data_IF_438497908519
#
_entry.id   IF_438497908519
#
_cell.length_a   1.000
_cell.length_b   1.000
_cell.length_c   1.000
_cell.angle_alpha   90.00
_cell.angle_beta   90.00
_cell.angle_gamma   90.00
#
_symmetry.space_group_name_H-M   'P 1'
#
loop_
_entity.id
_entity.type
_entity.pdbx_description
1 polymer ?
#
# COMPACT_ATOMS: atom_id res chain seq x y z
N UNK A 1 10.46 37.56 -5.57
CA UNK A 1 9.69 36.73 -5.89
C UNK A 1 9.11 35.33 -5.50
N UNK A 2 10.01 34.96 -4.82
CA UNK A 2 9.51 33.74 -4.03
C UNK A 2 8.62 34.06 -2.79
N UNK A 3 8.16 34.63 -2.23
CA UNK A 3 7.40 35.18 -1.40
C UNK A 3 5.49 35.26 -2.03
N UNK A 4 5.77 35.55 -3.33
CA UNK A 4 4.14 35.51 -4.54
C UNK A 4 3.96 33.90 -4.63
N UNK A 5 5.02 33.45 -5.62
CA UNK A 5 4.66 32.19 -5.47
C UNK A 5 4.65 30.85 -4.32
N UNK A 6 5.01 31.22 -3.25
CA UNK A 6 4.39 30.24 -1.85
C UNK A 6 3.08 30.68 -1.51
N UNK A 7 2.57 32.40 -1.97
CA UNK A 7 1.20 32.14 -1.34
C UNK A 7 -0.12 31.71 -2.44
N UNK A 8 0.49 31.61 -3.09
CA UNK A 8 -0.39 30.93 -4.28
C UNK A 8 -0.58 29.18 -4.43
N UNK A 9 0.62 28.63 -3.72
CA UNK A 9 0.72 27.00 -3.51
C UNK A 9 0.38 26.17 -2.09
N UNK A 10 0.04 27.16 -1.14
CA UNK A 10 -0.91 26.39 -0.33
C UNK A 10 -2.21 26.44 -0.10
N UNK A 11 -2.43 24.87 0.21
CA UNK A 11 -3.80 24.71 0.63
C UNK A 11 -4.35 24.34 1.52
N UNK A 12 -5.61 25.19 2.71
CA UNK A 12 -5.72 24.66 3.74
C UNK A 12 -6.11 23.39 4.34
N UNK A 13 -5.51 23.17 5.37
CA UNK A 13 -6.02 21.88 5.73
C UNK A 13 -7.35 22.27 6.52
N UNK A 14 -8.42 20.79 6.06
CA UNK A 14 -9.63 21.70 6.34
C UNK A 14 -10.02 21.30 7.76
N UNK A 15 -9.55 20.21 8.51
CA UNK A 15 -9.51 20.18 9.89
C UNK A 15 -8.62 19.83 10.83
N UNK A 16 -7.53 21.51 10.88
CA UNK A 16 -6.26 21.71 11.45
C UNK A 16 -6.06 21.19 12.76
N UNK A 17 -7.03 20.79 13.34
CA UNK A 17 -6.74 20.33 15.07
C UNK A 17 -7.14 18.72 15.15
N UNK A 18 -7.29 18.30 13.75
CA UNK A 18 -7.49 16.49 13.88
C UNK A 18 -6.49 16.19 14.38
N UNK A 19 -6.85 15.07 15.61
CA UNK A 19 -5.39 14.55 16.03
C UNK A 19 -5.28 13.32 15.04
N UNK A 20 -4.66 12.32 15.20
CA UNK A 20 -4.52 10.73 15.21
C UNK A 20 -5.60 10.06 15.74
N UNK A 21 -5.88 10.26 17.12
CA UNK A 21 -6.68 9.18 17.63
C UNK A 21 -7.93 9.42 17.14
N UNK A 22 -8.44 10.51 16.87
CA UNK A 22 -10.29 10.83 16.22
C UNK A 22 -9.70 9.98 15.14
N UNK A 23 -9.01 10.27 13.86
CA UNK A 23 -8.89 9.54 12.93
C UNK A 23 -9.01 8.27 12.97
N UNK A 24 -8.64 7.57 13.98
CA UNK A 24 -8.38 6.08 14.30
C UNK A 24 -10.02 5.79 14.15
N UNK A 25 -10.37 6.92 15.20
CA UNK A 25 -11.95 6.40 15.67
C UNK A 25 -13.02 6.60 14.75
N UNK A 26 -12.65 7.49 13.54
CA UNK A 26 -13.16 7.46 12.23
C UNK A 26 -12.75 6.05 11.69
N UNK A 27 -12.42 5.68 11.23
CA UNK A 27 -12.19 4.79 10.77
C UNK A 27 -12.85 3.18 11.36
N UNK A 28 -12.67 3.41 12.74
CA UNK A 28 -13.47 2.30 13.59
C UNK A 28 -15.18 2.53 13.47
N UNK A 29 -15.45 3.60 13.57
CA UNK A 29 -16.99 3.64 13.41
C UNK A 29 -17.48 3.14 11.90
N UNK A 30 -16.48 3.31 10.53
CA UNK A 30 -16.92 2.58 9.49
C UNK A 30 -17.20 1.27 8.99
N UNK A 31 -16.43 0.75 10.41
CA UNK A 31 -16.31 -0.55 10.36
C UNK A 31 -17.47 -1.41 9.74
N UNK A 32 -18.94 -0.84 10.61
CA UNK A 32 -20.46 -1.67 10.36
C UNK A 32 -20.90 -1.60 9.38
N UNK A 33 -20.54 -0.31 8.62
CA UNK A 33 -21.63 0.08 7.24
C UNK A 33 -20.44 -0.68 5.98
N UNK A 34 -18.84 -0.70 6.24
CA UNK A 34 -18.19 -1.39 5.38
C UNK A 34 -18.67 -2.97 5.52
N UNK A 35 -18.64 -3.34 6.38
CA UNK A 35 -19.17 -4.81 7.07
C UNK A 35 -20.34 -5.02 6.03
N UNK A 36 -21.67 -4.33 6.09
CA UNK A 36 -22.66 -3.89 5.33
C UNK A 36 -22.83 -4.18 3.94
N UNK A 37 -21.79 -3.55 3.34
CA UNK A 37 -21.84 -3.02 2.22
C UNK A 37 -20.55 -4.09 1.23
N UNK A 38 -20.25 -5.24 2.09
CA UNK A 38 -19.53 -6.18 1.19
C UNK A 38 -19.81 -6.87 0.33
N UNK A 39 -20.68 -7.31 -0.36
CA UNK A 39 -21.40 -7.83 -1.31
C UNK A 39 -21.75 -6.96 -2.54
N UNK A 40 -22.07 -6.00 -2.27
CA UNK A 40 -22.26 -4.46 -3.22
C UNK A 40 -21.05 -4.88 -3.57
N UNK A 41 -20.29 -4.00 -2.98
CA UNK A 41 -18.67 -3.85 -3.10
C UNK A 41 -18.38 -4.81 -4.27
N UNK A 42 -18.22 -5.70 -3.38
CA UNK A 42 -17.63 -7.36 -4.40
C UNK A 42 -18.58 -7.37 -5.95
N UNK A 43 -19.40 -6.84 -6.16
CA UNK A 43 -20.28 -7.22 -7.43
C UNK A 43 -20.19 -5.83 -7.93
N UNK A 44 -19.97 -4.89 -7.14
CA UNK A 44 -19.46 -3.81 -8.27
C UNK A 44 -17.72 -3.28 -8.86
N UNK A 45 -17.25 -4.19 -7.94
CA UNK A 45 -15.92 -3.86 -8.26
C UNK A 45 -14.78 -2.73 -7.32
N UNK A 46 -15.11 -2.20 -6.61
CA UNK A 46 -15.29 -0.98 -5.66
C UNK A 46 -16.27 -0.32 -4.98
N UNK A 47 -15.95 0.12 -3.75
CA UNK A 47 -16.77 0.60 -2.90
C UNK A 47 -17.78 1.82 -4.12
N UNK A 48 -18.97 2.53 -3.11
CA UNK A 48 -19.54 2.99 -4.04
C UNK A 48 -19.34 4.56 -3.75
N UNK A 49 -19.13 5.37 -4.99
CA UNK A 49 -18.98 6.64 -4.85
C UNK A 49 -19.43 7.10 -3.83
N UNK A 50 -20.74 7.31 -3.07
CA UNK A 50 -21.47 8.07 -2.00
C UNK A 50 -20.12 7.73 -0.63
N UNK A 51 -19.65 6.49 -0.46
CA UNK A 51 -18.38 5.83 0.11
C UNK A 51 -17.33 6.94 0.05
N UNK A 52 -16.73 6.58 -1.43
CA UNK A 52 -15.46 7.27 -1.99
C UNK A 52 -15.63 9.14 -1.17
N UNK A 53 -16.83 9.92 -1.24
CA UNK A 53 -17.02 10.88 -0.70
C UNK A 53 -17.14 11.36 0.58
N UNK A 54 -17.54 10.00 1.09
CA UNK A 54 -17.64 10.16 2.91
C UNK A 54 -16.10 10.15 3.13
N UNK A 55 -14.93 9.22 2.64
CA UNK A 55 -13.87 9.36 2.80
C UNK A 55 -13.20 10.40 2.78
N UNK A 56 -12.98 11.14 1.45
CA UNK A 56 -12.89 12.19 1.23
C UNK A 56 -13.10 13.44 2.41
N UNK A 57 -14.22 13.34 2.81
CA UNK A 57 -14.41 14.61 4.22
C UNK A 57 -14.52 13.53 5.16
N UNK A 58 -14.05 12.37 5.55
CA UNK A 58 -13.27 11.87 6.56
C UNK A 58 -11.74 12.31 6.83
N UNK A 59 -11.24 12.45 5.64
CA UNK A 59 -10.00 12.86 5.70
C UNK A 59 -8.77 11.96 5.55
N UNK A 60 -9.35 10.76 4.82
CA UNK A 60 -8.43 9.33 4.75
C UNK A 60 -7.13 10.06 4.00
N UNK A 61 -7.63 10.53 2.87
CA UNK A 61 -6.72 10.49 1.66
C UNK A 61 -5.44 11.49 1.97
N UNK A 62 -5.80 12.48 2.72
CA UNK A 62 -4.86 13.44 3.35
C UNK A 62 -4.15 13.36 4.44
N UNK A 63 -4.18 11.80 5.15
CA UNK A 63 -3.36 11.59 6.10
C UNK A 63 -1.79 11.48 6.00
N UNK A 64 -1.02 11.16 5.00
CA UNK A 64 0.37 11.28 4.73
C UNK A 64 0.60 12.90 4.44
N UNK A 65 -0.19 13.27 3.14
CA UNK A 65 -0.16 14.41 2.45
C UNK A 65 0.57 15.67 3.31
N UNK A 66 1.52 16.65 2.76
CA UNK A 66 2.23 17.42 3.27
C UNK A 66 1.06 18.63 3.37
N UNK A 67 0.99 19.05 4.80
CA UNK A 67 0.25 20.37 5.69
C UNK A 67 0.19 21.36 4.53
N UNK A 68 1.55 21.86 3.61
CA UNK A 68 1.52 22.69 2.56
C UNK A 68 0.36 22.56 1.51
N UNK A 69 0.31 21.54 1.63
CA UNK A 69 -1.18 21.08 0.64
C UNK A 69 -2.01 20.50 1.05
N UNK A 70 -2.44 20.66 2.10
CA UNK A 70 -4.02 20.53 3.16
C UNK A 70 -3.84 19.21 3.79
N UNK A 71 -2.94 18.36 3.99
CA UNK A 71 -2.63 17.36 4.32
C UNK A 71 -2.11 17.36 6.20
N UNK A 72 -2.67 16.17 6.62
CA UNK A 72 -2.07 16.20 8.26
C UNK A 72 -0.71 15.66 8.94
N UNK A 73 0.01 15.20 7.75
CA UNK A 73 1.40 14.51 8.02
C UNK A 73 1.31 13.92 9.60
N UNK A 74 0.40 12.75 9.28
CA UNK A 74 0.04 11.63 10.74
C UNK A 74 1.35 10.66 10.18
N UNK A 75 1.67 10.15 11.15
CA UNK A 75 2.70 9.29 11.71
C UNK A 75 2.85 7.71 10.79
N UNK A 76 3.46 7.10 10.13
CA UNK A 76 3.11 5.82 9.46
C UNK A 76 2.77 4.81 10.95
N UNK A 77 2.74 4.83 11.82
CA UNK A 77 2.03 4.24 12.58
C UNK A 77 0.74 4.04 12.42
N UNK A 78 0.12 5.14 12.74
CA UNK A 78 -1.41 6.36 12.65
C UNK A 78 -1.93 5.61 11.46
N UNK A 79 -1.13 5.54 10.22
CA UNK A 79 -1.67 5.49 8.92
C UNK A 79 -1.98 3.86 9.00
N UNK A 80 -0.91 3.21 9.27
CA UNK A 80 -1.00 1.42 9.39
C UNK A 80 -2.10 0.71 10.33
N UNK A 81 -1.80 2.00 11.05
CA UNK A 81 -3.36 1.39 12.11
C UNK A 81 -5.24 2.22 11.08
N UNK A 82 -5.05 3.22 11.04
CA UNK A 82 -6.26 3.18 9.70
C UNK A 82 -6.47 1.97 9.19
N UNK A 83 -5.58 1.82 7.99
CA UNK A 83 -5.65 0.07 7.34
C UNK A 83 -6.15 -0.69 7.94
N UNK A 84 -5.34 -1.19 9.17
CA UNK A 84 -6.38 -2.40 10.10
C UNK A 84 -7.45 -2.38 10.09
N UNK A 85 -8.03 -0.76 10.57
CA UNK A 85 -9.64 -0.44 11.19
C UNK A 85 -10.52 -0.62 10.12
N UNK A 86 -9.80 0.40 9.13
CA UNK A 86 -10.70 -0.21 7.82
C UNK A 86 -10.91 -1.35 7.30
N UNK A 87 -9.96 -2.58 7.04
CA UNK A 87 -9.70 -3.72 6.53
C UNK A 87 -10.56 -4.49 7.62
N UNK A 88 -10.57 -4.34 8.81
CA UNK A 88 -11.68 -5.18 9.43
C UNK A 88 -12.99 -5.12 9.18
N UNK A 89 -13.03 -4.08 8.56
CA UNK A 89 -14.74 -3.67 8.01
C UNK A 89 -15.09 -4.28 6.61
N UNK A 90 -13.98 -3.64 5.60
CA UNK A 90 -13.59 -4.56 4.38
C UNK A 90 -12.38 -4.69 3.96
N UNK A 91 -11.63 -5.65 4.04
CA UNK A 91 -10.01 -5.68 3.51
C UNK A 91 -10.32 -5.08 1.78
N UNK A 92 -11.35 -5.62 0.97
CA UNK A 92 -10.98 -5.10 -0.44
C UNK A 92 -10.85 -3.35 -0.53
N UNK A 93 -12.01 -2.94 0.45
CA UNK A 93 -12.00 -1.34 0.60
C UNK A 93 -10.65 -0.72 0.79
N UNK A 94 -10.16 -1.14 1.95
CA UNK A 94 -9.22 -1.42 2.72
C UNK A 94 -7.91 -0.92 1.57
N UNK A 95 -7.87 -1.94 0.92
CA UNK A 95 -7.24 -2.20 -0.42
C UNK A 95 -7.03 -1.25 -1.51
N UNK A 96 -8.31 -0.82 -1.70
CA UNK A 96 -8.28 0.51 -2.70
C UNK A 96 -8.00 1.75 -2.05
N UNK A 97 -8.65 2.36 -0.64
CA UNK A 97 -8.58 3.57 0.09
C UNK A 97 -7.25 3.48 0.13
N UNK A 98 -6.36 2.58 1.20
CA UNK A 98 -4.63 2.70 1.27
C UNK A 98 -3.87 2.81 0.20
N UNK A 99 -3.52 2.08 -0.50
CA UNK A 99 -2.79 2.04 -1.82
C UNK A 99 -3.02 3.55 -2.31
N UNK A 100 -4.19 3.92 -2.64
CA UNK A 100 -4.44 4.75 -3.09
C UNK A 100 -4.17 6.65 -2.43
N UNK A 101 -4.17 6.31 -1.70
CA UNK A 101 -3.92 7.63 -0.60
C UNK A 101 -2.79 7.83 -0.08
N UNK A 102 -1.56 5.87 -0.01
CA UNK A 102 -0.22 6.57 0.94
C UNK A 102 0.85 6.63 -0.31
N UNK A 103 0.35 6.75 -1.79
CA UNK A 103 1.22 7.15 -2.76
C UNK A 103 1.52 8.81 -2.58
N UNK A 104 0.57 9.51 -1.59
CA UNK A 104 0.86 11.10 -1.12
C UNK A 104 2.70 11.09 -0.70
N UNK A 105 2.95 10.01 0.13
CA UNK A 105 4.13 9.72 0.89
C UNK A 105 5.04 9.72 -0.42
N UNK A 106 5.05 9.67 -1.29
CA UNK A 106 6.16 9.65 -2.54
C UNK A 106 6.03 10.40 -3.26
N UNK A 107 4.82 11.35 -3.74
CA UNK A 107 4.64 12.23 -4.83
C UNK A 107 5.47 13.62 -3.26
N UNK A 108 4.92 13.62 -2.43
CA UNK A 108 5.39 14.50 -0.90
C UNK A 108 7.30 14.18 -1.23
N UNK A 109 7.78 12.77 -0.91
CA UNK A 109 9.30 12.45 -0.85
C UNK A 109 10.22 13.01 -1.67
N UNK A 110 9.97 12.54 -2.64
CA UNK A 110 10.74 12.21 -4.06
C UNK A 110 10.43 13.05 -5.60
N UNK A 111 9.24 13.97 -5.35
CA UNK A 111 9.01 14.89 -6.98
C UNK A 111 9.45 15.91 -5.89
N UNK A 112 9.96 16.89 -7.50
CA UNK A 112 10.74 18.07 -7.07
C UNK A 112 9.16 18.98 -6.47
N UNK A 113 9.37 20.63 -6.18
CA UNK A 113 8.34 21.00 -5.61
C UNK A 113 7.17 21.62 -6.73
N UNK A 114 7.69 21.69 -8.13
CA UNK A 114 6.76 21.88 -9.19
C UNK A 114 5.94 20.65 -9.47
N UNK A 115 5.99 19.83 -9.58
CA UNK A 115 5.29 18.44 -9.61
C UNK A 115 4.34 18.32 -8.26
N UNK A 116 4.93 18.56 -7.08
CA UNK A 116 3.91 18.43 -6.06
C UNK A 116 2.77 19.61 -6.21
N UNK A 117 2.92 20.45 -6.71
CA UNK A 117 2.34 22.37 -6.49
C UNK A 117 1.22 21.20 -7.64
N UNK A 118 1.50 20.52 -8.84
CA UNK A 118 0.57 20.06 -9.61
C UNK A 118 -0.15 19.08 -9.91
N UNK A 119 0.77 17.87 -8.62
CA UNK A 119 0.08 16.85 -8.49
C UNK A 119 -1.57 16.90 -7.49
N UNK A 120 -0.83 17.83 -6.19
CA UNK A 120 -1.75 17.98 -5.10
C UNK A 120 -2.68 19.35 -5.66
N UNK A 121 -2.52 19.82 -6.57
CA UNK A 121 -3.26 21.41 -7.02
C UNK A 121 -3.65 21.86 -6.33
N UNK A 122 -4.88 22.74 -6.98
CA UNK A 122 -4.93 23.90 -5.82
C UNK A 122 -5.84 23.83 -4.53
N UNK A 123 -6.76 22.03 -4.65
CA UNK A 123 -7.96 21.37 -3.71
C UNK A 123 -6.96 20.69 -2.73
N UNK A 124 -5.70 20.39 -3.16
CA UNK A 124 -5.16 19.61 -2.07
C UNK A 124 -5.83 17.70 -2.29
N UNK A 125 -6.39 17.37 -3.58
CA UNK A 125 -7.65 16.48 -3.68
C UNK A 125 -6.36 15.60 -4.31
N UNK A 126 -5.92 14.34 -3.78
CA UNK A 126 -5.04 13.65 -4.39
C UNK A 126 -5.31 12.35 -4.05
N UNK A 127 -5.46 11.36 -4.88
CA UNK A 127 -5.28 9.82 -4.82
C UNK A 127 -4.48 9.16 -6.47
N UNK A 128 -3.64 8.34 -6.16
CA UNK A 128 -2.92 7.78 -7.02
C UNK A 128 -2.63 6.19 -6.95
N UNK A 129 -3.54 5.23 -7.85
CA UNK A 129 -2.53 4.23 -7.87
C UNK A 129 -1.08 4.18 -8.39
N UNK A 130 -0.36 3.33 -7.58
CA UNK A 130 0.88 2.88 -8.67
C UNK A 130 0.97 1.60 -9.01
N UNK A 131 1.53 1.24 -10.20
CA UNK A 131 1.95 -0.15 -10.67
C UNK A 131 3.79 -0.57 -10.69
N UNK A 132 4.36 -1.36 -9.78
CA UNK A 132 5.46 -1.20 -9.54
C UNK A 132 6.00 -2.19 -10.74
N UNK A 133 5.65 -3.09 -11.29
CA UNK A 133 6.26 -3.25 -12.77
C UNK A 133 6.22 -2.22 -13.67
N UNK A 134 7.65 -2.14 -14.63
CA UNK A 134 8.04 -1.10 -15.50
C UNK A 134 7.28 -1.81 -16.92
N UNK A 135 5.78 -1.58 -17.14
CA UNK A 135 5.19 -2.27 -18.10
C UNK A 135 4.96 -1.23 -19.18
N UNK A 136 5.84 -0.08 -19.58
CA UNK A 136 5.18 1.00 -19.86
C UNK A 136 7.05 1.83 -20.19
N UNK A 137 6.49 3.17 -21.43
CA UNK A 137 8.19 3.65 -21.31
C UNK A 137 7.71 5.36 -21.48
N UNK A 138 8.90 5.78 -20.40
CA UNK A 138 8.85 7.70 -20.90
C UNK A 138 10.03 7.91 -21.47
N UNK A 139 9.57 8.48 -22.83
CA UNK A 139 10.56 8.87 -23.64
C UNK A 139 10.51 10.55 -23.63
N UNK A 140 12.15 10.97 -23.65
CA UNK A 140 11.99 12.48 -24.13
C UNK A 140 11.49 12.87 -25.01
N UNK A 141 11.16 13.93 -25.07
CA UNK A 141 10.68 15.17 -25.89
C UNK A 141 10.70 16.38 -25.65
N UNK A 142 10.28 17.23 -26.94
CA UNK A 142 10.49 18.54 -26.35
C UNK A 142 9.49 19.04 -25.43
N UNK A 143 10.01 19.81 -24.23
CA UNK A 143 9.28 20.39 -23.33
C UNK A 143 9.24 19.31 -21.96
N UNK A 144 9.66 17.92 -22.27
CA UNK A 144 8.99 16.73 -21.50
C UNK A 144 9.65 15.36 -21.76
N UNK A 145 8.58 14.81 -21.53
CA UNK A 145 8.21 12.84 -21.99
C UNK A 145 7.03 12.75 -22.41
N UNK A 146 7.20 11.55 -22.89
CA UNK A 146 6.09 11.03 -23.98
C UNK A 146 6.09 9.76 -23.27
N UNK A 147 5.07 9.66 -22.55
CA UNK A 147 5.00 8.17 -21.58
C UNK A 147 3.30 7.49 -22.78
N UNK A 148 3.85 5.98 -22.63
CA UNK A 148 2.94 5.08 -23.41
C UNK A 148 3.37 3.56 -22.28
N UNK A 149 1.98 2.62 -22.70
CA UNK A 149 1.95 1.81 -22.07
C UNK A 149 0.72 1.41 -21.57
N UNK A 150 0.85 0.14 -20.59
CA UNK A 150 -0.32 -1.12 -20.26
C UNK A 150 -0.03 -1.32 -18.97
N UNK A 151 -0.63 -1.03 -17.81
CA UNK A 151 -0.25 -1.59 -16.07
C UNK A 151 -1.40 -1.97 -15.87
N UNK A 152 -1.58 -3.29 -15.62
CA UNK A 152 -2.85 -4.33 -14.51
C UNK A 152 -2.74 -3.76 -13.29
N UNK A 153 -3.32 -4.65 -12.55
CA UNK A 153 -3.76 -4.21 -11.27
C UNK A 153 -3.36 -3.17 -10.54
N UNK A 154 -4.04 -1.92 -11.06
CA UNK A 154 -3.91 -0.34 -10.80
C UNK A 154 -4.88 -0.07 -9.55
N UNK A 155 -5.11 -0.76 -8.23
CA UNK A 155 -5.55 -0.65 -7.02
C UNK A 155 -5.64 0.57 -6.79
N UNK A 156 -7.15 1.01 -7.08
CA UNK A 156 -7.99 2.11 -6.77
C UNK A 156 -8.01 3.22 -7.63
N UNK A 157 -7.68 2.70 -8.76
CA UNK A 157 -7.90 3.15 -10.47
C UNK A 157 -9.24 3.66 -10.20
N UNK A 158 -10.67 3.58 -10.45
CA UNK A 158 -12.14 3.95 -10.04
C UNK A 158 -12.21 5.63 -9.57
N UNK A 159 -10.88 6.15 -8.72
CA UNK A 159 -11.38 6.87 -7.93
C UNK A 159 -9.92 7.89 -7.34
N UNK A 160 -9.09 7.82 -9.20
CA UNK A 160 -7.82 8.27 -8.60
C UNK A 160 -7.81 9.48 -9.40
N UNK A 161 -7.22 10.24 -9.09
CA UNK A 161 -6.98 11.69 -9.45
C UNK A 161 -5.66 11.64 -10.55
N UNK A 162 -4.70 10.96 -9.77
CA UNK A 162 -3.58 10.29 -10.62
C UNK A 162 -3.20 9.09 -11.19
N UNK A 163 -1.99 8.60 -11.71
CA UNK A 163 -1.63 7.39 -11.56
C UNK A 163 0.26 7.20 -11.91
N UNK A 164 0.52 6.56 -10.82
CA UNK A 164 1.97 6.50 -10.76
C UNK A 164 3.02 5.55 -10.82
N UNK A 165 2.32 5.15 -12.53
CA UNK A 165 3.35 3.86 -12.83
C UNK A 165 4.56 4.19 -12.78
N UNK A 166 5.10 2.70 -12.86
CA UNK A 166 6.57 2.49 -13.01
C UNK A 166 7.15 2.48 -14.42
N UNK A 167 7.60 3.28 -14.58
CA UNK A 167 8.24 3.35 -16.42
C UNK A 167 9.66 2.88 -16.67
N UNK A 168 9.76 2.60 -18.03
CA UNK A 168 11.29 2.58 -18.30
C UNK A 168 11.60 3.50 -18.97
N UNK A 169 12.91 4.31 -18.56
CA UNK A 169 13.45 5.70 -19.50
C UNK A 169 14.14 5.49 -20.41
N UNK A 170 13.47 5.57 -21.76
CA UNK A 170 14.08 5.14 -22.81
C UNK A 170 14.79 6.62 -23.49
N UNK A 171 16.22 6.96 -23.49
CA UNK A 171 16.60 7.57 -24.40
C UNK A 171 17.80 7.19 -24.64
N UNK A 172 17.98 8.62 -25.81
CA UNK A 172 19.84 7.88 -26.30
C UNK A 172 21.00 7.57 -25.19
N UNK A 173 20.89 7.54 -23.73
CA UNK A 173 21.73 7.04 -23.02
C UNK A 173 22.08 5.67 -23.50
N UNK A 174 23.28 5.36 -23.61
CA UNK A 174 24.51 4.11 -23.63
C UNK A 174 23.88 3.10 -22.33
N UNK A 175 23.05 1.86 -22.59
CA UNK A 175 23.40 1.27 -21.54
C UNK A 175 21.42 0.53 -21.27
N UNK A 176 21.64 -0.24 -20.31
CA UNK A 176 20.50 -0.92 -20.26
C UNK A 176 19.26 0.39 -20.03
N UNK A 177 17.91 0.00 -20.34
CA UNK A 177 16.90 0.91 -19.45
C UNK A 177 16.55 1.50 -17.82
N UNK A 178 16.87 2.81 -17.72
CA UNK A 178 16.82 3.33 -16.12
C UNK A 178 15.42 3.27 -15.98
N UNK A 179 14.79 2.66 -14.31
CA UNK A 179 13.36 2.85 -14.18
C UNK A 179 13.38 4.27 -13.69
N UNK A 180 11.85 4.32 -13.79
CA UNK A 180 11.61 5.92 -13.22
C UNK A 180 9.63 5.57 -13.02
N UNK A 181 9.55 7.10 -12.46
CA UNK A 181 8.11 7.12 -11.79
C UNK A 181 7.42 8.06 -12.03
N UNK A 182 6.19 7.88 -12.91
CA UNK A 182 5.71 9.01 -14.08
C UNK A 182 4.51 9.83 -12.98
N UNK A 183 4.00 10.95 -12.67
CA UNK A 183 2.65 11.41 -12.54
C UNK A 183 1.83 12.02 -13.16
N UNK A 184 0.73 11.06 -13.81
CA UNK A 184 0.04 11.11 -14.57
C UNK A 184 -1.02 10.98 -14.84
N UNK A 185 -1.57 12.82 -14.73
CA UNK A 185 -2.93 13.48 -14.44
C UNK A 185 -4.21 12.76 -15.04
N UNK A 186 -5.40 12.44 -14.35
CA UNK A 186 -6.88 11.66 -14.53
C UNK A 186 -6.93 11.69 -16.22
N UNK A 187 -6.88 12.80 -16.49
CA UNK A 187 -7.23 13.08 -18.38
C UNK A 187 -5.80 12.60 -19.22
N UNK A 188 -5.43 11.89 -19.18
CA UNK A 188 -4.12 11.28 -19.89
C UNK A 188 -4.58 9.96 -19.64
N UNK A 189 -5.14 8.98 -18.95
CA UNK A 189 -5.26 7.44 -19.23
C UNK A 189 -6.21 7.35 -19.33
N UNK A 190 -6.91 5.89 -19.63
CA UNK A 190 -7.85 5.37 -19.66
C UNK A 190 -8.15 4.19 -18.49
N UNK A 191 -9.00 3.69 -17.81
CA UNK A 191 -8.98 2.94 -17.31
C UNK A 191 -10.23 1.92 -18.12
N UNK A 192 -9.32 0.58 -17.94
CA UNK A 192 -10.26 -0.42 -18.50
C UNK A 192 -11.39 -1.12 -17.17
N UNK A 193 -12.50 -1.75 -18.06
CA UNK A 193 -13.48 -1.86 -17.14
C UNK A 193 -12.93 -3.83 -17.26
N UNK A 194 -12.20 -4.02 -16.47
CA UNK A 194 -11.57 -5.62 -16.72
C UNK A 194 -11.19 -5.99 -15.01
N UNK A 195 -11.64 -5.27 -14.16
CA UNK A 195 -11.68 -6.10 -12.87
C UNK A 195 -12.71 -6.85 -12.18
N UNK A 196 -12.61 -7.60 -11.26
CA UNK A 196 -13.61 -8.51 -10.56
C UNK A 196 -13.86 -10.35 -10.95
N UNK A 197 -13.31 -9.85 -11.89
CA UNK A 197 -13.15 -11.92 -12.50
C UNK A 197 -11.46 -12.52 -11.63
N UNK A 198 -12.08 -12.45 -10.25
CA UNK A 198 -10.70 -13.00 -9.61
C UNK A 198 -10.91 -13.44 -8.47
N UNK A 199 -10.27 -14.30 -7.61
CA UNK A 199 -10.60 -15.24 -6.63
C UNK A 199 -11.12 -14.22 -4.96
N UNK A 200 -10.66 -13.44 -5.28
CA UNK A 200 -10.77 -12.20 -3.85
C UNK A 200 -9.94 -11.18 -4.12
N UNK A 201 -10.23 -10.42 -3.46
CA UNK A 201 -10.20 -8.86 -3.30
C UNK A 201 -10.95 -8.14 -4.53
N UNK A 202 -12.16 -8.28 -4.54
CA UNK A 202 -13.06 -8.03 -6.03
C UNK A 202 -13.31 -6.99 -5.67
N UNK A 203 -13.16 -6.60 -4.44
CA UNK A 203 -14.02 -4.70 -4.36
C UNK A 203 -12.69 -3.75 -4.35
N UNK A 204 -11.64 -4.15 -4.70
CA UNK A 204 -10.20 -3.22 -4.64
C UNK A 204 -10.18 -1.98 -5.65
N UNK A 205 -10.98 -2.39 -7.20
CA UNK A 205 -10.99 -1.44 -7.90
C UNK A 205 -9.83 -1.66 -8.58
N UNK A 206 -9.07 -2.90 -8.99
CA UNK A 206 -7.81 -2.98 -9.59
C UNK A 206 -7.80 -3.29 -11.00
N UNK A 207 -8.23 -1.88 -11.57
CA UNK A 207 -8.47 -2.22 -13.21
C UNK A 207 -7.01 -1.96 -13.93
N UNK A 208 -7.29 -2.61 -15.05
CA UNK A 208 -5.77 -2.14 -15.88
C UNK A 208 -5.92 -0.62 -16.43
N UNK A 209 -4.88 -0.04 -16.61
CA UNK A 209 -4.80 1.24 -16.60
C UNK A 209 -3.94 1.52 -18.40
N UNK A 210 -5.00 2.52 -19.29
CA UNK A 210 -3.60 2.38 -20.38
C UNK A 210 -3.30 3.89 -20.68
N UNK A 211 -2.14 4.17 -21.29
CA UNK A 211 -1.44 5.01 -21.36
C UNK A 211 -0.76 5.14 -22.67
N UNK A 212 -2.03 6.09 -23.94
CA UNK A 212 -1.59 5.61 -25.24
C UNK A 212 -0.59 6.95 -25.72
N UNK A 213 -0.56 7.97 -25.02
CA UNK A 213 0.45 8.99 -25.55
C UNK A 213 0.10 10.13 -24.09
N UNK A 214 0.18 10.42 -23.36
CA UNK A 214 0.15 11.30 -22.35
C UNK A 214 2.06 12.07 -22.60
N UNK A 215 1.30 13.35 -22.70
CA UNK A 215 2.68 14.85 -22.62
C UNK A 215 2.99 15.05 -21.41
N UNK A 216 3.46 14.94 -20.43
CA UNK A 216 4.12 15.23 -19.69
C UNK A 216 5.14 16.22 -19.31
N UNK A 217 5.04 17.40 -18.38
CA UNK A 217 6.63 18.23 -18.29
C UNK A 217 7.63 16.86 -17.94
N UNK A 218 9.14 17.81 -17.96
CA UNK A 218 9.71 17.25 -17.75
C UNK A 218 9.80 16.74 -15.56
N UNK A 219 9.56 17.73 -15.33
CA UNK A 219 9.27 17.36 -13.86
C UNK A 219 8.35 16.37 -13.05
N UNK A 220 7.18 16.00 -14.30
CA UNK A 220 6.55 14.57 -13.90
C UNK A 220 6.94 13.16 -14.15
N UNK A 221 8.19 12.97 -14.54
CA UNK A 221 9.01 12.05 -14.84
C UNK A 221 9.84 11.86 -14.05
N UNK A 222 10.31 10.89 -12.81
CA UNK A 222 11.22 10.98 -12.10
C UNK A 222 12.07 9.71 -12.06
N UNK A 223 13.15 9.79 -11.90
CA UNK A 223 14.22 8.75 -12.23
C UNK A 223 14.47 8.13 -10.64
N UNK A 224 13.94 7.42 -10.44
CA UNK A 224 13.94 6.15 -9.14
C UNK A 224 14.27 4.95 -9.01
N UNK A 225 15.50 4.83 -8.27
CA UNK A 225 15.94 3.15 -8.46
C UNK A 225 15.02 3.28 -7.03
N UNK A 226 14.25 2.72 -6.58
CA UNK A 226 14.11 2.22 -5.42
C UNK A 226 14.54 1.46 -3.95
N UNK A 227 15.67 0.62 -4.94
CA UNK A 227 16.62 0.11 -3.95
C UNK A 227 18.06 1.03 -3.54
N UNK A 228 18.43 1.43 -4.52
CA UNK A 228 19.63 2.17 -4.43
C UNK A 228 19.25 3.44 -4.23
N UNK A 229 18.28 4.13 -3.91
CA UNK A 229 18.23 5.85 -3.29
C UNK A 229 18.82 6.03 -2.29
N UNK A 230 19.92 7.31 -2.82
CA UNK A 230 20.71 8.11 -2.19
C UNK A 230 19.82 8.90 -1.43
N UNK A 231 19.74 8.77 0.31
CA UNK A 231 19.51 9.66 1.15
C UNK A 231 20.77 10.74 1.93
N UNK A 232 21.79 10.32 1.46
CA UNK A 232 22.68 11.26 2.40
C UNK A 232 22.24 12.70 2.29
N UNK A 233 21.64 13.57 0.83
CA UNK A 233 21.53 14.59 0.95
C UNK A 233 20.08 14.93 1.22
N UNK A 234 19.37 13.93 1.66
CA UNK A 234 17.69 14.12 2.60
C UNK A 234 17.14 13.96 1.16
N UNK A 235 15.87 14.10 0.85
CA UNK A 235 14.80 14.04 -0.38
C UNK A 235 14.70 15.73 -0.37
N UNK A 236 13.72 15.56 -1.72
CA UNK A 236 13.38 17.18 -2.08
C UNK A 236 12.03 17.44 -1.20
N UNK A 237 11.11 16.65 -1.20
CA UNK A 237 10.23 16.40 0.24
C UNK A 237 10.58 16.61 2.06
N UNK A 238 12.02 16.22 1.90
CA UNK A 238 12.23 16.79 3.60
C UNK A 238 12.60 17.93 3.67
N UNK A 239 13.71 18.73 2.20
CA UNK A 239 13.85 19.87 2.74
C UNK A 239 12.92 20.83 2.52
N UNK A 240 11.52 20.58 1.50
CA UNK A 240 10.47 21.36 1.56
C UNK A 240 9.78 21.22 2.11
N UNK A 241 9.39 20.28 3.15
CA UNK A 241 8.41 20.28 4.17
C UNK A 241 9.16 20.54 5.70
N UNK A 242 10.40 19.93 5.92
CA UNK A 242 10.78 19.55 7.15
C UNK A 242 10.29 18.79 7.79
N UNK A 243 9.57 18.32 7.28
CA UNK A 243 9.01 16.67 8.10
C UNK A 243 9.80 15.67 8.06
N UNK A 244 10.69 15.22 8.81
CA UNK A 244 11.76 13.45 8.59
C UNK A 244 10.68 12.70 7.93
N UNK A 245 9.55 12.59 7.70
CA UNK A 245 9.10 11.38 7.34
C UNK A 245 9.20 11.49 5.91
N UNK A 246 9.17 12.29 5.15
CA UNK A 246 9.33 12.92 4.02
C UNK A 246 11.01 12.49 3.40
N UNK A 247 11.87 11.76 4.34
CA UNK A 247 13.33 11.42 4.04
C UNK A 247 13.60 9.90 4.30
N UNK A 248 12.29 9.07 4.29
CA UNK A 248 12.36 7.79 4.41
C UNK A 248 12.35 6.80 2.66
N UNK A 249 12.61 5.69 2.98
CA UNK A 249 12.83 4.97 1.72
C UNK A 249 11.55 3.94 1.71
N UNK A 250 11.08 3.46 0.39
CA UNK A 250 9.58 3.47 0.38
C UNK A 250 9.23 1.97 0.16
N UNK A 251 10.69 1.32 0.00
CA UNK A 251 10.59 -0.56 -0.20
C UNK A 251 9.36 -1.25 1.48
N UNK A 252 10.07 -0.79 2.66
CA UNK A 252 9.19 -1.20 3.06
C UNK A 252 7.80 -0.04 3.66
N UNK A 253 7.56 0.56 3.48
CA UNK A 253 6.50 1.55 3.32
C UNK A 253 5.21 1.11 2.02
N UNK A 254 5.28 0.45 1.46
CA UNK A 254 4.51 -0.09 0.35
C UNK A 254 4.25 -1.04 0.90
N UNK A 255 5.21 -1.94 1.69
CA UNK A 255 4.68 -3.31 1.84
C UNK A 255 3.91 -3.15 3.03
N UNK A 256 4.31 -2.36 3.89
CA UNK A 256 3.65 -2.38 5.13
C UNK A 256 2.16 -1.84 5.31
N UNK A 257 1.82 -0.95 3.93
CA UNK A 257 0.32 -0.65 3.71
C UNK A 257 -0.55 -1.88 3.20
N UNK A 258 0.73 -3.14 2.60
CA UNK A 258 -0.82 -4.01 2.13
C UNK A 258 -0.51 -5.23 3.77
N UNK A 259 -0.16 -5.41 4.56
CA UNK A 259 0.21 -5.94 5.66
C UNK A 259 -0.78 -5.26 6.41
N UNK A 260 -0.89 -4.39 6.66
CA UNK A 260 -2.07 -3.76 7.28
C UNK A 260 -3.24 -3.81 7.08
N UNK A 261 -3.37 -3.91 5.43
CA UNK A 261 -4.62 -4.69 5.27
C UNK A 261 -5.09 -6.31 5.83
N UNK A 262 -3.80 -6.86 5.54
CA UNK A 262 -4.32 -8.50 5.71
C UNK A 262 -4.25 -8.47 7.28
N UNK A 263 -3.26 -7.75 8.10
CA UNK A 263 -3.60 -7.51 9.72
C UNK A 263 -5.20 -7.32 10.08
N UNK A 264 -5.74 -6.16 9.17
CA UNK A 264 -7.46 -5.83 9.52
C UNK A 264 -8.10 -7.01 8.97
N UNK A 265 -7.76 -7.61 8.16
CA UNK A 265 -8.37 -9.36 7.02
C UNK A 265 -8.72 -10.31 8.48
N UNK A 266 -6.94 -10.20 9.35
CA UNK A 266 -7.35 -11.20 9.91
C UNK A 266 -8.32 -11.34 10.97
N UNK A 267 -8.51 -9.63 11.32
CA UNK A 267 -9.55 -9.17 12.46
C UNK A 267 -10.45 -10.03 11.96
N UNK A 268 -10.92 -9.10 10.67
CA UNK A 268 -12.24 -9.10 10.54
C UNK A 268 -12.72 -11.05 9.76
N UNK A 269 -11.73 -11.76 10.00
CA UNK A 269 -11.66 -13.36 10.33
C UNK A 269 -12.09 -13.94 11.51
N UNK A 270 -11.43 -13.02 12.46
CA UNK A 270 -11.74 -13.15 13.80
C UNK A 270 -13.38 -12.60 14.14
N UNK A 271 -13.64 -11.96 14.08
CA UNK A 271 -14.69 -11.69 14.59
C UNK A 271 -15.82 -12.23 13.79
N UNK A 272 -15.82 -12.80 12.77
CA UNK A 272 -16.25 -14.05 11.82
C UNK A 272 -16.69 -15.10 12.77
N UNK A 273 -15.26 -15.69 12.90
CA UNK A 273 -15.48 -16.40 14.16
C UNK A 273 -16.01 -16.94 14.95
N UNK A 274 -15.98 -15.76 15.91
CA UNK A 274 -16.55 -15.30 16.93
C UNK A 274 -18.44 -15.19 17.07
N UNK A 275 -18.23 -14.90 16.14
CA UNK A 275 -19.89 -15.01 15.60
C UNK A 275 -20.08 -16.23 15.21
N UNK A 276 -19.54 -16.67 14.64
CA UNK A 276 -20.06 -18.34 14.37
C UNK A 276 -19.87 -19.52 15.41
N UNK A 277 -18.74 -19.01 16.25
CA UNK A 277 -18.93 -20.18 17.10
C UNK A 277 -19.80 -19.60 18.39
N UNK A 278 -20.64 -18.31 18.49
CA UNK A 278 -21.58 -17.75 19.35
C UNK A 278 -22.59 -18.37 19.09
N UNK A 279 -22.84 -18.40 17.74
CA UNK A 279 -24.32 -18.57 17.02
C UNK A 279 -24.68 -20.41 16.61
N UNK A 280 -23.80 -21.26 16.73
CA UNK A 280 -23.79 -22.68 15.82
C UNK A 280 -23.54 -23.63 17.49
N UNK A 281 -23.81 -25.35 17.00
CA UNK A 281 -23.67 -26.18 17.96
C UNK A 281 -22.51 -26.81 17.28
N UNK A 282 -21.91 -27.94 18.25
CA UNK A 282 -20.81 -28.34 17.83
C UNK A 282 -21.85 -29.84 16.69
N UNK A 283 -21.36 -30.47 15.96
CA UNK A 283 -21.97 -30.94 14.56
C UNK A 283 -22.16 -32.42 15.48
N UNK A 284 -21.85 -32.39 16.30
CA UNK A 284 -21.34 -34.26 16.78
C UNK A 284 -22.45 -34.20 18.28
N UNK A 285 -23.43 -35.55 18.57
CA UNK A 285 -23.21 -35.72 20.15
C UNK A 285 -22.60 -35.74 21.00
N UNK A 286 -22.46 -35.32 22.24
CA UNK A 286 -23.53 -33.88 22.64
C UNK A 286 -23.14 -33.02 22.19
N UNK A 287 -24.52 -32.27 21.54
CA UNK A 287 -24.62 -30.84 21.05
C UNK A 287 -24.07 -29.93 21.73
N UNK A 288 -23.66 -29.10 21.87
CA UNK A 288 -23.54 -27.95 23.05
C UNK A 288 -22.92 -27.03 22.01
N UNK A 289 -23.31 -25.59 22.35
CA UNK A 289 -22.51 -24.15 21.33
C UNK A 289 -20.94 -24.27 21.55
N UNK A 290 -20.77 -23.97 20.31
CA UNK A 290 -19.26 -24.08 19.89
C UNK A 290 -18.18 -23.23 20.74
N UNK A 291 -18.94 -22.29 21.49
CA UNK A 291 -18.11 -21.50 22.46
C UNK A 291 -17.91 -22.34 23.52
N UNK A 292 -18.35 -23.00 24.21
CA UNK A 292 -17.96 -23.47 25.16
C UNK A 292 -17.42 -25.09 25.00
N UNK A 293 -16.88 -25.38 23.53
CA UNK A 293 -16.21 -26.35 23.09
C UNK A 293 -14.69 -26.07 23.09
N UNK A 294 -13.63 -27.11 23.60
CA UNK A 294 -12.44 -26.63 24.22
C UNK A 294 -11.36 -26.54 22.57
N UNK A 295 -12.00 -27.39 22.02
CA UNK A 295 -11.81 -27.00 20.50
C UNK A 295 -11.55 -25.83 19.50
N UNK A 296 -12.77 -25.30 19.75
CA UNK A 296 -13.34 -24.02 18.70
C UNK A 296 -12.25 -22.51 20.38
N UNK A 297 -12.38 -22.76 21.44
CA UNK A 297 -11.77 -21.97 22.23
C UNK A 297 -10.17 -22.16 22.59
N UNK A 298 -9.99 -23.40 21.88
CA UNK A 298 -8.17 -23.20 21.29
C UNK A 298 -7.97 -22.43 20.20
N UNK A 299 -8.33 -22.84 18.96
CA UNK A 299 -8.62 -22.27 18.05
C UNK A 299 -8.61 -20.48 17.88
N UNK A 300 -9.77 -20.36 18.83
CA UNK A 300 -9.56 -18.73 19.05
C UNK A 300 -8.17 -17.73 20.28
N UNK A 301 -8.22 -18.97 20.72
CA UNK A 301 -7.12 -18.25 21.54
C UNK A 301 -5.36 -17.86 20.40
N UNK A 302 -5.12 -19.24 19.67
CA UNK A 302 -4.06 -19.10 18.73
C UNK A 302 -4.28 -17.99 18.65
N UNK A 303 -5.50 -17.74 17.34
CA UNK A 303 -5.43 -16.51 16.87
C UNK A 303 -5.59 -15.26 17.33
N UNK A 304 -6.28 -15.08 18.77
CA UNK A 304 -6.01 -14.11 18.86
C UNK A 304 -4.04 -13.72 19.19
N UNK A 305 -3.22 -14.79 19.98
CA UNK A 305 -2.07 -14.79 20.12
C UNK A 305 -1.29 -14.56 18.47
N UNK A 306 -1.51 -15.04 17.76
CA UNK A 306 -1.32 -14.50 16.24
C UNK A 306 -1.42 -12.98 15.71
N UNK A 307 -2.50 -12.69 15.76
CA UNK A 307 -2.94 -11.77 15.67
C UNK A 307 -2.63 -10.72 15.92
N UNK A 308 -2.17 -10.48 17.65
CA UNK A 308 -1.74 -9.88 18.74
C UNK A 308 -0.03 -9.33 18.14
N UNK A 309 0.49 -10.44 17.93
CA UNK A 309 2.08 -9.96 17.37
C UNK A 309 1.96 -9.83 16.07
N UNK A 310 0.96 -10.03 14.69
CA UNK A 310 0.82 -9.42 13.23
C UNK A 310 0.78 -7.78 13.74
N UNK A 311 0.12 -7.73 14.52
CA UNK A 311 -0.41 -5.52 14.63
C UNK A 311 0.49 -5.37 15.58
N UNK A 312 1.63 -5.57 16.11
CA UNK A 312 2.46 -5.46 17.25
C UNK A 312 3.73 -5.19 15.82
N UNK A 313 3.82 -5.95 15.37
CA UNK A 313 5.02 -6.16 14.12
C UNK A 313 5.07 -5.20 12.75
N UNK A 314 3.51 -4.25 12.77
CA UNK A 314 3.48 -3.66 11.46
C UNK A 314 3.31 -2.18 12.47
N UNK A 315 2.69 -1.90 13.51
CA UNK A 315 2.73 -0.39 14.03
C UNK A 315 4.21 -0.06 14.60
N UNK A 316 4.92 -1.68 15.34
CA UNK A 316 6.46 -0.65 15.35
C UNK A 316 7.36 -0.88 14.03
N UNK A 317 6.90 -1.28 13.23
CA UNK A 317 7.69 -0.98 11.60
C UNK A 317 7.40 0.41 11.49
N UNK A 318 5.95 1.02 11.71
CA UNK A 318 5.71 2.39 11.84
C UNK A 318 6.90 2.86 12.27
N UNK A 319 6.82 2.68 13.66
CA UNK A 319 7.72 3.73 14.30
C UNK A 319 8.83 3.25 14.68
N UNK A 320 9.88 2.40 14.02
CA UNK A 320 10.90 2.04 14.00
C UNK A 320 11.74 2.98 12.48
N UNK A 321 10.60 2.97 11.20
CA UNK A 321 10.78 4.28 10.38
C UNK A 321 11.19 5.96 10.24
N UNK A 322 9.98 5.74 11.37
CA UNK A 322 10.01 7.04 11.72
C UNK A 322 11.27 7.56 12.54
N UNK A 323 11.87 6.34 13.24
CA UNK A 323 13.02 6.79 14.05
C UNK A 323 14.24 6.95 13.00
N UNK A 324 14.41 6.02 11.78
CA UNK A 324 15.02 6.15 10.83
C UNK A 324 15.81 7.00 9.61
N UNK A 325 13.97 8.08 9.84
CA UNK A 325 14.35 9.13 9.06
C UNK A 325 14.57 10.18 9.84
N UNK A 326 13.67 10.46 11.39
CA UNK A 326 14.47 11.44 12.19
C UNK A 326 16.33 11.59 12.21
N UNK A 327 16.73 10.60 12.60
CA UNK A 327 18.31 10.16 12.50
C UNK A 327 18.69 10.98 11.12
N UNK A 328 18.18 10.74 9.88
CA UNK A 328 18.93 11.01 8.87
C UNK A 328 18.33 12.72 9.15
N UNK A 329 17.78 13.01 9.04
CA UNK A 329 17.38 14.46 9.38
C UNK A 329 17.83 15.46 10.25
N UNK A 330 18.64 14.81 10.98
CA UNK A 330 18.83 15.11 12.42
C UNK A 330 20.61 15.29 11.93
N UNK A 331 21.25 14.75 10.93
CA UNK A 331 22.49 14.77 10.53
C UNK A 331 23.41 13.41 10.97
N UNK A 332 22.33 12.51 11.55
CA UNK A 332 23.01 11.22 11.70
C UNK A 332 22.71 10.06 10.49
N UNK A 333 23.27 8.68 10.78
CA UNK A 333 23.18 7.87 9.56
C UNK A 333 22.30 7.89 8.80
N UNK A 334 22.10 8.08 7.28
CA UNK A 334 21.01 7.94 6.50
C UNK A 334 19.97 6.64 6.92
N UNK A 335 19.15 6.59 6.60
CA UNK A 335 18.17 5.30 6.31
C UNK A 335 18.81 4.71 5.30
N UNK A 336 19.49 3.48 5.91
CA UNK A 336 20.12 2.41 4.75
C UNK A 336 19.12 1.37 3.90
N UNK A 337 19.27 0.80 3.09
CA UNK A 337 19.01 -0.30 2.27
C UNK A 337 18.83 -1.53 2.98
N UNK A 338 19.67 -1.67 4.15
CA UNK A 338 19.60 -3.02 5.03
C UNK A 338 18.52 -2.85 5.69
N UNK A 339 18.09 -1.43 6.71
CA UNK A 339 17.52 -1.18 7.78
C UNK A 339 15.86 -1.17 6.65
N UNK A 340 15.79 -0.89 5.49
CA UNK A 340 14.31 -0.74 4.22
C UNK A 340 13.68 -2.49 4.47
N UNK A 341 15.17 -3.06 4.37
CA UNK A 341 14.84 -4.76 3.90
C UNK A 341 14.67 -5.54 5.54
N UNK A 342 14.99 -4.67 6.63
CA UNK A 342 15.17 -5.55 7.96
C UNK A 342 13.18 -4.80 8.41
N UNK A 343 13.21 -3.97 7.91
CA UNK A 343 11.86 -3.45 8.57
C UNK A 343 10.41 -4.62 7.35
N UNK A 344 11.01 -4.65 6.08
CA UNK A 344 10.23 -5.52 4.71
C UNK A 344 10.07 -6.70 5.92
N UNK A 345 11.57 -7.44 6.01
CA UNK A 345 11.21 -8.90 6.22
C UNK A 345 10.55 -8.51 8.16
N UNK A 346 10.65 -8.20 9.12
CA UNK A 346 9.74 -7.96 9.68
C UNK A 346 8.05 -7.60 9.19
N UNK A 347 7.65 -7.06 8.32
CA UNK A 347 6.80 -6.80 8.06
C UNK A 347 5.98 -8.22 7.56
N UNK A 348 7.03 -9.06 6.73
CA UNK A 348 6.57 -10.18 6.10
C UNK A 348 5.90 -10.91 6.97
N UNK A 349 6.59 -10.98 8.25
CA UNK A 349 6.36 -12.05 9.42
C UNK A 349 4.99 -11.71 10.11
N UNK A 350 4.61 -10.26 10.17
CA UNK A 350 3.42 -9.98 10.47
C UNK A 350 2.25 -10.07 9.75
N UNK A 351 2.29 -10.26 7.99
CA UNK A 351 1.22 -10.70 7.42
C UNK A 351 1.71 -12.21 7.28
N UNK A 352 2.16 -13.38 7.29
CA UNK A 352 2.34 -14.63 7.75
C UNK A 352 1.72 -15.01 8.99
N UNK A 353 1.38 -14.03 10.25
CA UNK A 353 1.02 -14.76 11.17
C UNK A 353 -0.19 -13.83 11.19
N UNK A 354 -0.77 -13.24 10.18
CA UNK A 354 -2.23 -13.00 9.89
C UNK A 354 -2.71 -14.34 8.79
N UNK A 355 -2.13 -14.78 8.01
CA UNK A 355 -2.55 -15.45 7.11
C UNK A 355 -2.71 -16.54 7.88
N UNK A 356 -1.54 -17.24 8.64
CA UNK A 356 -1.96 -18.18 9.54
C UNK A 356 -3.16 -18.43 10.69
N UNK A 357 -3.77 -17.31 10.80
CA UNK A 357 -4.60 -17.24 11.76
C UNK A 357 -5.77 -17.68 10.97
N UNK A 358 -6.20 -16.70 9.92
CA UNK A 358 -7.00 -16.71 8.51
C UNK A 358 -6.98 -18.15 7.92
N UNK A 359 -6.20 -18.80 7.92
CA UNK A 359 -6.01 -20.45 7.10
C UNK A 359 -6.83 -21.42 8.01
N UNK A 360 -6.37 -21.04 9.65
CA UNK A 360 -7.19 -21.99 10.94
C UNK A 360 -8.37 -21.54 10.90
N UNK A 361 -8.42 -20.42 11.44
CA UNK A 361 -10.11 -20.03 11.22
C UNK A 361 -10.94 -20.49 10.44
N UNK A 362 -10.61 -20.13 8.91
CA UNK A 362 -11.41 -21.02 7.85
C UNK A 362 -11.45 -21.90 7.86
N UNK A 363 -11.00 -22.40 7.93
CA UNK A 363 -10.60 -24.76 8.05
C UNK A 363 -11.08 -24.53 9.21
N UNK A 364 -11.28 -24.36 10.17
CA UNK A 364 -12.60 -24.63 11.42
C UNK A 364 -13.39 -24.01 11.83
N UNK A 365 -14.03 -23.40 10.92
CA UNK A 365 -15.16 -22.87 10.81
C UNK A 365 -16.97 -23.25 10.23
N UNK A 366 -16.46 -24.63 10.21
CA UNK A 366 -17.15 -25.86 8.97
C UNK A 366 -17.68 -25.46 7.60
N UNK A 367 -17.94 -26.54 6.92
CA UNK A 367 -18.19 -26.79 5.39
C UNK A 367 -18.98 -25.42 5.25
N UNK A 368 -20.28 -25.16 6.10
CA UNK A 368 -21.30 -24.24 6.13
C UNK A 368 -20.61 -22.61 5.92
N UNK A 369 -19.87 -22.47 6.23
CA UNK A 369 -19.06 -21.27 6.31
C UNK A 369 -17.96 -21.05 5.13
N UNK A 370 -17.91 -21.74 3.83
CA UNK A 370 -17.20 -22.02 3.03
C UNK A 370 -18.01 -21.78 1.59
N UNK A 371 -19.70 -21.70 1.85
CA UNK A 371 -20.55 -21.05 0.95
C UNK A 371 -20.23 -19.95 0.20
N UNK A 372 -21.00 -19.94 -0.78
CA UNK A 372 -20.49 -18.00 -1.68
C UNK A 372 -21.76 -17.80 -0.40
N UNK A 373 -21.14 -16.00 -0.76
CA UNK A 373 -22.09 -15.12 0.49
C UNK A 373 -22.03 -15.53 1.65
N UNK A 374 -20.83 -16.25 1.83
CA UNK A 374 -20.29 -16.79 3.84
C UNK A 374 -19.46 -15.82 3.93
N UNK A 375 -19.64 -14.71 5.00
CA UNK A 375 -17.97 -13.78 4.91
C UNK A 375 -16.49 -14.66 5.11
N UNK A 376 -16.93 -15.72 6.29
CA UNK A 376 -15.71 -16.28 6.12
C UNK A 376 -14.90 -16.88 4.99
N UNK A 377 -15.62 -17.38 4.59
CA UNK A 377 -15.41 -17.43 2.49
C UNK A 377 -14.49 -16.57 1.97
N UNK A 378 -15.06 -15.55 1.98
CA UNK A 378 -14.40 -14.46 0.97
C UNK A 378 -12.99 -13.57 1.94
N UNK A 379 -13.14 -13.63 3.46
CA UNK A 379 -12.00 -13.48 3.93
C UNK A 379 -10.85 -14.31 3.54
N UNK A 380 -11.46 -15.68 3.47
CA UNK A 380 -10.20 -16.74 3.08
C UNK A 380 -9.65 -16.86 1.77
N UNK A 381 -11.14 -16.19 0.78
CA UNK A 381 -10.53 -15.62 -0.72
C UNK A 381 -9.62 -14.49 -0.83
N UNK A 382 -10.14 -13.30 -0.56
CA UNK A 382 -9.03 -12.19 -0.10
C UNK A 382 -7.64 -12.47 0.67
N UNK A 383 -7.57 -13.24 1.57
CA UNK A 383 -6.13 -13.47 2.45
C UNK A 383 -5.27 -14.72 0.93
N UNK A 384 -5.88 -15.23 0.13
CA UNK A 384 -5.19 -15.97 -0.47
C UNK A 384 -4.75 -15.02 -1.50
N UNK A 385 -5.44 -14.18 -2.19
CA UNK A 385 -5.06 -13.07 -3.44
C UNK A 385 -3.74 -12.61 -2.83
N UNK A 386 -3.77 -12.17 -1.14
CA UNK A 386 -2.08 -11.45 -1.18
C UNK A 386 -1.43 -12.49 -0.51
N UNK A 387 -1.76 -13.39 -0.45
CA UNK A 387 -0.85 -15.01 -0.55
C UNK A 387 -0.24 -14.69 -2.07
N UNK A 388 -1.00 -14.26 -2.98
CA UNK A 388 -0.53 -14.35 -4.08
C UNK A 388 0.64 -13.37 -5.25
N UNK A 389 0.86 -12.47 -3.92
CA UNK A 389 1.07 -10.74 -4.55
C UNK A 389 2.74 -11.01 -3.99
N UNK A 390 3.21 -10.36 -4.94
CA UNK A 390 4.73 -10.37 -5.12
C UNK A 390 5.17 -9.72 -3.70
N UNK A 391 4.68 -8.91 -2.82
CA UNK A 391 4.79 -8.16 -1.36
C UNK A 391 5.48 -9.71 -0.48
N UNK A 392 4.30 -10.54 -0.84
CA UNK A 392 4.04 -11.92 0.17
C UNK A 392 5.24 -12.53 -0.70
N UNK A 393 6.33 -12.78 -1.30
CA UNK A 393 6.95 -13.34 -1.73
C UNK A 393 8.56 -13.71 -0.49
N UNK A 394 8.37 -14.35 0.45
CA UNK A 394 9.20 -13.78 0.98
C UNK A 394 10.41 -14.15 1.10
N UNK A 395 10.62 -15.82 0.50
CA UNK A 395 11.93 -16.21 0.44
C UNK A 395 12.97 -15.48 -0.88
N UNK A 396 12.83 -14.58 -1.60
CA UNK A 396 13.40 -14.00 -2.50
C UNK A 396 13.87 -12.55 -1.54
N UNK A 397 12.92 -12.16 -0.33
CA UNK A 397 13.29 -10.88 0.08
C UNK A 397 14.31 -11.20 1.31
N UNK A 398 13.96 -12.68 1.84
CA UNK A 398 14.83 -13.31 2.67
C UNK A 398 16.31 -13.38 2.36
N UNK A 399 16.39 -14.21 0.81
CA UNK A 399 17.88 -14.09 0.36
C UNK A 399 18.64 -12.60 -0.17
N UNK A 400 17.60 -11.93 0.02
CA UNK A 400 18.06 -10.03 -0.65
C UNK A 400 18.86 -9.66 0.94
N UNK A 401 17.71 -9.99 1.95
CA UNK A 401 18.26 -9.37 2.82
C UNK A 401 19.74 -9.70 3.53
N UNK A 402 20.10 -11.07 3.28
CA UNK A 402 21.29 -12.03 3.53
C UNK A 402 22.54 -10.98 2.71
N UNK A 403 22.34 -10.82 1.45
CA UNK A 403 23.18 -10.50 0.51
C UNK A 403 23.67 -9.12 0.74
N UNK A 404 22.87 -8.13 1.33
CA UNK A 404 23.24 -6.95 1.86
C UNK A 404 23.97 -7.20 3.12
N UNK A 405 23.00 -7.99 4.26
CA UNK A 405 24.06 -8.00 5.24
C UNK A 405 25.23 -8.32 4.97
N UNK A 406 25.60 -9.77 4.74
CA UNK A 406 26.92 -9.90 4.30
C UNK A 406 27.97 -9.24 3.32
N UNK A 407 27.68 -7.51 3.09
CA UNK A 407 28.41 -7.06 1.88
C UNK A 407 28.14 -7.52 0.77
N UNK A 408 27.60 -8.50 0.20
CA UNK A 408 27.32 -8.54 -1.17
C UNK A 408 26.73 -8.16 -1.95
N UNK A 409 26.59 -8.79 -3.49
CA UNK A 409 26.34 -7.57 -4.89
C UNK A 409 24.81 -8.67 -4.51
N UNK A 410 23.55 -7.44 -4.15
CA UNK A 410 22.58 -7.93 -4.17
C UNK A 410 21.89 -8.63 -5.36
N UNK A 411 22.51 -8.03 -6.73
CA UNK A 411 22.26 -7.98 -8.23
C UNK A 411 20.92 -6.81 -8.14
N UNK A 412 20.36 -6.20 -7.52
CA UNK A 412 18.63 -5.94 -7.41
C UNK A 412 18.75 -4.30 -7.84
N UNK A 413 18.85 -4.17 -8.81
CA UNK A 413 18.59 -2.68 -9.16
C UNK A 413 16.77 -2.62 -10.22
N UNK A 414 15.59 -1.65 -9.67
CA UNK A 414 14.61 -1.81 -10.03
C UNK A 414 14.87 -1.13 -11.43
N UNK A 415 16.33 -0.60 -11.75
CA UNK A 415 16.75 -0.26 -13.54
C UNK A 415 16.81 -1.67 -13.71
N UNK A 416 16.62 -1.65 -15.05
CA UNK A 416 17.09 -3.04 -16.01
C UNK A 416 18.41 -3.82 -16.06
N UNK A 417 19.32 -3.24 -15.34
CA UNK A 417 20.59 -3.42 -14.95
C UNK A 417 21.12 -4.70 -14.30
N UNK A 418 20.00 -5.50 -14.92
CA UNK A 418 20.13 -7.38 -14.33
C UNK A 418 19.98 -8.28 -15.09
N UNK A 419 20.51 -7.80 -16.43
CA UNK A 419 20.49 -9.29 -17.27
C UNK A 419 21.73 -9.69 -17.31
N UNK A 420 21.92 -10.52 -16.16
CA UNK A 420 23.13 -11.17 -16.10
C UNK A 420 23.76 -11.64 -17.83
N UNK A 421 24.89 -11.67 -18.08
CA UNK A 421 25.24 -12.16 -19.23
C UNK A 421 24.97 -13.36 -19.56
N UNK A 422 24.81 -14.57 -20.39
CA UNK A 422 24.87 -15.83 -20.22
C UNK A 422 26.36 -16.08 -19.80
N UNK A 423 26.16 -17.08 -18.67
CA UNK A 423 27.72 -17.64 -18.44
C UNK A 423 28.54 -18.17 -19.98
N UNK A 424 29.38 -18.06 -20.16
CA UNK A 424 30.19 -18.42 -21.32
C UNK A 424 30.10 -19.87 -20.94
N UNK A 425 29.33 -20.88 -21.30
CA UNK A 425 29.40 -22.23 -21.42
C UNK A 425 30.58 -22.75 -21.20
N UNK A 426 31.68 -22.88 -20.63
CA UNK A 426 32.40 -23.58 -19.56
C UNK A 426 31.65 -25.02 -20.29
N UNK A 427 32.43 -25.61 -21.60
CA UNK A 427 32.19 -26.73 -21.63
C UNK A 427 32.87 -27.76 -20.32
N UNK A 428 32.24 -28.70 -19.69
CA UNK A 428 32.74 -29.93 -18.99
C UNK A 428 32.52 -30.61 -19.81
#
# INVERSE_FOLDING_TARGET
MTTKLQQRTSVSVPEPNLTPAEMIERAIAFQPRLRSEQDETERRGVYSETMHREFQRAGFYRCLQPRRFGGYEFDLKTYYRIAIEIARGDPSVAWCLIVGAGHALMLGSYFSEQAQVDGFGPTGEFSAPSVAAPSGTATPVDGGWLVKGKWGYASGAPYATHFMPSVLISDETPGPPRAGIALVPRSQWIMLDDWGAILGMRGSGSNSIVIEGARLPQTHVMELDMLNVDLAGGTPGSRLHGNPMYAGRCLSFFHAELVGVMVGLGYAAMDEYEHLIRTKNTPYPPMQPRFLHHDYQRHLGLALGLMNAAKRLVLNAGEVYMEYCRRGAEGGRPFTLEEDLELFASLEHGGRLAWEAVEMLARTSSSSAAKDGERMQRYYRDASVYRSHLSAQYEMLAQRLALVHLGLDHGMSTTARGAVPPSNGGKL
#
